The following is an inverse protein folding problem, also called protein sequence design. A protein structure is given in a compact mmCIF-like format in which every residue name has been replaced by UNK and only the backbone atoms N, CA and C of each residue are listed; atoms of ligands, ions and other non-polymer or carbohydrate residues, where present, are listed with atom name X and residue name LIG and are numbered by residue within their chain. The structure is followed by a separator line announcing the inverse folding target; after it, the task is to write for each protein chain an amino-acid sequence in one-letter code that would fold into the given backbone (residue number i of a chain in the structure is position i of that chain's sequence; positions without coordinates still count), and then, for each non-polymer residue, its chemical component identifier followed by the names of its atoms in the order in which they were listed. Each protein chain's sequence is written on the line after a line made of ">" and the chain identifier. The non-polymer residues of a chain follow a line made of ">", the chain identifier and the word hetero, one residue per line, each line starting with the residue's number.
data_IF_558192992933
#
_entry.id   IF_558192992933
#
_cell.length_a   1.000
_cell.length_b   1.000
_cell.length_c   1.000
_cell.angle_alpha   90.00
_cell.angle_beta   90.00
_cell.angle_gamma   90.00
#
_symmetry.space_group_name_H-M   'P 1'
#
loop_
_entity.id
_entity.type
_entity.pdbx_description
1 polymer ?
#
# COMPACT_ATOMS: atom_id res chain seq x y z
N UNK A 1 25.36 -51.85 -4.08
CA UNK A 1 24.74 -50.91 -2.89
C UNK A 1 23.98 -50.18 -2.98
N UNK A 2 22.62 -50.36 -2.43
CA UNK A 2 21.48 -49.98 -2.02
C UNK A 2 20.95 -48.75 -2.84
N UNK A 3 20.15 -48.62 -3.94
CA UNK A 3 19.23 -47.24 -3.94
C UNK A 3 18.27 -47.33 -3.27
N UNK A 4 18.26 -46.41 -2.52
CA UNK A 4 17.52 -46.09 -1.76
C UNK A 4 15.94 -45.44 -2.06
N UNK A 5 15.28 -46.09 -1.97
CA UNK A 5 13.50 -46.26 -2.40
C UNK A 5 13.29 -44.54 -1.22
N UNK A 6 13.26 -43.45 -1.56
CA UNK A 6 12.93 -42.39 -1.05
C UNK A 6 10.79 -42.10 -1.84
N UNK A 7 9.95 -43.06 -0.91
CA UNK A 7 8.51 -42.71 -0.78
C UNK A 7 8.05 -41.57 -1.08
N UNK A 8 7.66 -40.99 -1.90
CA UNK A 8 6.72 -39.60 -2.28
C UNK A 8 5.76 -40.05 -1.79
N UNK A 9 5.62 -39.60 -0.17
CA UNK A 9 4.88 -39.38 0.50
C UNK A 9 3.60 -38.27 -0.15
N UNK A 10 2.75 -38.73 -0.97
CA UNK A 10 1.22 -38.23 -1.60
C UNK A 10 0.54 -37.58 -0.26
N UNK A 11 0.76 -36.36 0.06
CA UNK A 11 0.49 -35.47 0.32
C UNK A 11 -1.68 -35.07 0.25
N UNK A 12 -1.97 -36.64 0.26
CA UNK A 12 -3.46 -36.00 0.44
C UNK A 12 -4.12 -35.38 1.67
N UNK A 13 -4.37 -33.82 0.53
CA UNK A 13 -5.21 -32.94 1.09
C UNK A 13 -6.55 -33.48 1.61
N UNK A 14 -6.43 -33.71 3.39
CA UNK A 14 -7.63 -33.76 3.84
C UNK A 14 -9.39 -33.29 3.17
N UNK A 15 -9.79 -33.17 2.32
CA UNK A 15 -10.40 -32.53 1.49
C UNK A 15 -11.75 -33.22 2.16
N UNK A 16 -11.92 -33.91 3.22
CA UNK A 16 -12.95 -34.73 3.82
C UNK A 16 -13.69 -34.05 4.71
N UNK A 17 -13.24 -33.17 5.60
CA UNK A 17 -14.21 -32.31 6.70
C UNK A 17 -14.98 -31.41 6.72
N UNK A 18 -14.70 -30.54 4.91
CA UNK A 18 -15.46 -29.51 5.11
C UNK A 18 -17.20 -29.78 4.43
N UNK A 19 -17.44 -30.97 4.64
CA UNK A 19 -18.73 -31.35 3.92
C UNK A 19 -19.53 -32.04 5.36
N UNK A 20 -18.66 -31.92 6.61
CA UNK A 20 -19.27 -32.82 8.14
C UNK A 20 -20.12 -31.33 8.63
N UNK A 21 -19.62 -30.04 8.69
CA UNK A 21 -20.23 -28.83 9.66
C UNK A 21 -20.04 -27.44 8.63
N UNK A 22 -20.87 -27.51 8.17
CA UNK A 22 -20.93 -26.11 6.98
C UNK A 22 -21.08 -25.30 7.89
N UNK A 23 -21.83 -25.23 9.38
CA UNK A 23 -22.18 -24.25 10.15
C UNK A 23 -20.21 -23.24 10.62
N UNK A 24 -19.81 -24.73 11.30
CA UNK A 24 -18.56 -24.37 11.81
C UNK A 24 -17.45 -23.77 10.46
N UNK A 25 -17.43 -24.08 9.00
CA UNK A 25 -16.60 -23.84 8.42
C UNK A 25 -17.28 -21.98 8.47
N UNK A 26 -18.65 -21.64 8.10
CA UNK A 26 -19.14 -20.31 7.64
C UNK A 26 -18.44 -19.40 8.76
N UNK A 27 -18.40 -20.11 10.51
CA UNK A 27 -17.87 -19.06 11.67
C UNK A 27 -16.46 -18.89 11.62
N UNK A 28 -15.92 -20.23 11.32
CA UNK A 28 -14.59 -19.54 11.04
C UNK A 28 -14.12 -18.63 9.86
N UNK A 29 -14.70 -18.73 8.92
CA UNK A 29 -14.59 -17.64 7.54
C UNK A 29 -14.68 -16.59 8.10
N UNK A 30 -16.00 -16.52 9.06
CA UNK A 30 -16.53 -15.09 9.43
C UNK A 30 -15.55 -14.59 10.43
N UNK A 31 -15.15 -15.48 11.08
CA UNK A 31 -13.69 -15.23 12.25
C UNK A 31 -12.67 -14.52 11.57
N UNK A 32 -11.73 -15.01 10.53
CA UNK A 32 -11.11 -14.54 9.49
C UNK A 32 -10.81 -13.17 8.71
N UNK A 33 -12.43 -13.16 8.02
CA UNK A 33 -12.73 -12.15 7.72
C UNK A 33 -12.50 -11.03 8.82
N UNK A 34 -13.11 -10.93 10.16
CA UNK A 34 -13.03 -10.24 10.97
C UNK A 34 -11.78 -9.63 11.39
N UNK A 35 -11.02 -10.41 11.90
CA UNK A 35 -9.74 -10.28 12.08
C UNK A 35 -8.96 -9.45 10.55
N UNK A 36 -8.98 -10.12 9.35
CA UNK A 36 -8.60 -8.85 8.37
C UNK A 36 -9.33 -7.69 8.01
N UNK A 37 -10.52 -7.68 8.17
CA UNK A 37 -11.46 -6.14 8.06
C UNK A 37 -10.77 -4.90 9.46
N UNK A 38 -10.77 -5.70 10.93
CA UNK A 38 -9.47 -5.22 11.99
C UNK A 38 -8.48 -4.88 11.62
N UNK A 39 -7.32 -5.79 10.59
CA UNK A 39 -5.85 -5.45 10.42
C UNK A 39 -6.10 -3.46 9.52
N UNK A 40 -7.20 -4.17 8.38
CA UNK A 40 -7.29 -3.01 7.38
C UNK A 40 -7.81 -1.85 8.23
N UNK A 41 -8.56 -1.79 8.86
CA UNK A 41 -9.23 -0.42 9.41
C UNK A 41 -8.12 0.18 10.62
N UNK A 42 -7.66 -1.00 11.23
CA UNK A 42 -6.81 -0.18 12.57
C UNK A 42 -5.76 0.24 12.12
N UNK A 43 -4.94 -0.38 11.11
CA UNK A 43 -3.22 -0.27 10.78
C UNK A 43 -3.16 0.02 9.12
N UNK A 44 -3.32 -0.90 8.14
CA UNK A 44 -2.98 -0.49 6.99
C UNK A 44 -4.05 0.65 6.04
N UNK A 45 -5.02 0.71 6.55
CA UNK A 45 -5.73 2.49 6.37
C UNK A 45 -4.89 3.66 6.58
N UNK A 46 -4.71 3.56 8.30
CA UNK A 46 -4.38 4.90 8.89
C UNK A 46 -3.25 4.83 8.40
N UNK A 47 -2.12 3.73 8.19
CA UNK A 47 -1.17 4.17 7.81
C UNK A 47 -1.20 4.67 6.23
N UNK A 48 -1.06 4.16 5.51
CA UNK A 48 -1.56 4.59 3.96
C UNK A 48 -1.70 6.50 4.05
N UNK A 49 -3.13 6.89 4.72
CA UNK A 49 -3.43 7.99 4.88
C UNK A 49 -2.52 8.75 4.88
N UNK A 50 -1.94 8.67 6.93
CA UNK A 50 -0.55 9.27 7.03
C UNK A 50 0.92 9.71 6.34
N UNK A 51 0.64 8.49 5.51
CA UNK A 51 1.85 8.69 4.79
C UNK A 51 1.64 9.47 3.28
N UNK A 52 0.64 9.55 2.72
CA UNK A 52 -0.01 10.57 2.25
C UNK A 52 0.39 11.50 2.63
N UNK A 53 -0.52 12.16 3.94
CA UNK A 53 0.01 13.29 4.71
C UNK A 53 1.20 13.86 4.39
N UNK A 54 2.42 12.85 5.32
CA UNK A 54 3.46 13.22 5.35
C UNK A 54 4.28 13.89 4.23
N UNK A 55 3.88 12.58 3.31
CA UNK A 55 4.62 13.32 1.33
C UNK A 55 3.85 14.71 1.21
N UNK A 56 2.59 14.97 0.94
CA UNK A 56 2.09 15.55 1.02
C UNK A 56 2.51 17.52 1.61
N UNK A 57 2.92 17.05 3.15
CA UNK A 57 3.86 18.28 3.91
C UNK A 57 5.00 18.35 3.58
N UNK A 58 5.96 17.52 3.48
CA UNK A 58 6.82 17.28 2.70
C UNK A 58 7.51 17.65 1.74
N UNK A 59 6.31 17.96 0.49
CA UNK A 59 6.30 18.89 -0.62
C UNK A 59 6.10 20.05 -0.57
N UNK A 60 5.72 20.65 0.49
CA UNK A 60 5.34 22.22 0.84
C UNK A 60 6.75 22.70 1.40
N UNK A 61 7.07 21.98 2.50
CA UNK A 61 8.19 22.51 3.63
C UNK A 61 9.18 22.17 2.66
N UNK A 62 9.77 21.14 2.64
CA UNK A 62 11.40 20.85 1.67
C UNK A 62 12.08 22.00 1.11
N UNK A 63 11.19 22.04 0.26
CA UNK A 63 11.20 23.75 -0.69
C UNK A 63 11.13 24.54 -0.49
N UNK A 64 10.49 25.11 0.82
CA UNK A 64 10.17 26.47 1.53
C UNK A 64 11.51 26.27 2.18
N UNK A 65 12.34 25.48 3.40
CA UNK A 65 12.95 25.34 4.03
C UNK A 65 14.85 25.63 2.98
N UNK A 66 14.28 24.46 2.16
CA UNK A 66 15.87 24.76 0.83
C UNK A 66 15.59 26.43 0.15
N UNK A 67 14.83 27.01 0.03
CA UNK A 67 14.79 28.44 -0.71
C UNK A 67 15.09 29.13 0.42
N UNK A 68 14.46 28.93 1.93
CA UNK A 68 15.68 29.87 2.70
C UNK A 68 16.69 29.96 3.21
N UNK A 69 17.11 28.92 3.21
CA UNK A 69 18.61 28.48 3.34
C UNK A 69 19.30 28.75 2.59
N UNK A 70 19.04 28.58 0.90
CA UNK A 70 19.79 29.51 0.06
C UNK A 70 19.50 31.10 -0.17
N UNK A 71 18.49 31.99 0.11
CA UNK A 71 18.55 33.01 0.62
C UNK A 71 19.10 33.60 1.26
N UNK A 72 19.19 33.09 2.47
CA UNK A 72 20.20 33.22 3.89
C UNK A 72 21.70 32.83 3.49
N UNK A 73 22.05 31.70 3.07
CA UNK A 73 23.44 31.75 2.62
C UNK A 73 23.82 32.76 1.69
N UNK A 74 23.18 33.24 -0.13
CA UNK A 74 23.60 33.94 -0.17
C UNK A 74 23.53 35.23 0.14
N UNK A 75 22.74 36.23 0.83
CA UNK A 75 22.18 37.31 1.85
C UNK A 75 23.63 37.31 2.68
N UNK A 76 24.25 36.44 3.29
CA UNK A 76 25.23 36.07 4.70
C UNK A 76 26.65 36.38 3.57
N UNK A 77 26.63 35.81 2.44
CA UNK A 77 28.39 35.88 1.63
C UNK A 77 28.47 34.12 2.08
N UNK A 78 28.37 33.82 3.10
CA UNK A 78 29.00 32.51 3.64
C UNK A 78 28.86 31.51 2.48
N UNK A 79 28.18 31.46 1.62
CA UNK A 79 28.14 30.63 0.38
C UNK A 79 29.58 30.62 -0.65
N UNK A 80 29.48 31.74 -0.69
CA UNK A 80 30.90 32.79 -1.30
C UNK A 80 32.18 32.69 -0.72
N UNK A 81 32.05 32.50 0.72
CA UNK A 81 33.46 32.03 1.81
C UNK A 81 33.72 30.67 1.70
N UNK A 82 32.44 29.11 1.34
CA UNK A 82 32.90 28.07 1.82
C UNK A 82 33.15 27.99 0.34
N UNK A 83 32.76 28.01 -1.24
CA UNK A 83 33.30 28.21 -2.22
C UNK A 83 34.41 28.66 -2.40
N UNK A 84 35.17 29.87 -1.93
CA UNK A 84 36.38 30.07 -2.48
C UNK A 84 37.41 29.36 -1.04
N UNK A 85 36.59 28.52 0.27
CA UNK A 85 37.93 27.83 0.83
C UNK A 85 37.79 25.91 0.00
N UNK A 86 37.18 25.71 -0.69
CA UNK A 86 37.14 24.93 -1.26
C UNK A 86 37.56 25.12 -2.83
N UNK A 87 37.45 25.94 -3.38
CA UNK A 87 38.47 26.87 -4.52
C UNK A 87 40.12 26.12 -4.05
N UNK A 88 40.36 27.37 -3.22
CA UNK A 88 41.69 27.11 -2.39
C UNK A 88 42.35 26.11 -2.28
N UNK A 89 41.60 25.05 -1.28
CA UNK A 89 41.45 23.35 -1.22
C UNK A 89 42.08 22.54 -2.45
N UNK A 90 41.26 23.31 -3.58
CA UNK A 90 41.02 22.29 -5.10
C UNK A 90 41.85 22.59 -6.16
N UNK A 91 42.65 23.55 -5.67
CA UNK A 91 43.48 24.49 -6.98
C UNK A 91 44.93 23.67 -6.62
N UNK A 92 45.14 23.10 -8.60
CA UNK A 92 46.48 23.33 -8.53
C UNK A 92 46.80 24.68 -9.30
N UNK A 93 47.87 25.30 -8.95
CA UNK A 93 48.29 26.59 -8.93
C UNK A 93 48.13 27.08 -11.28
N UNK A 94 46.74 27.64 -11.56
CA UNK A 94 46.89 28.57 -12.64
C UNK A 94 46.00 28.77 -13.23
N UNK A 95 44.35 28.16 -12.67
CA UNK A 95 42.91 27.92 -13.45
C UNK A 95 42.32 29.45 -12.58
N UNK A 96 42.43 30.80 -13.46
CA UNK A 96 41.76 31.46 -13.01
C UNK A 96 39.86 31.96 -13.81
N UNK A 97 39.38 31.27 -12.50
CA UNK A 97 38.11 31.45 -13.56
C UNK A 97 37.29 31.81 -12.19
N UNK A 98 36.09 33.18 -12.82
CA UNK A 98 35.42 34.10 -11.78
C UNK A 98 34.34 33.41 -10.94
N UNK A 99 34.28 33.47 -9.91
CA UNK A 99 33.49 32.91 -8.56
C UNK A 99 31.96 32.92 -9.09
N UNK A 100 31.49 33.80 -9.85
CA UNK A 100 30.37 34.11 -9.56
C UNK A 100 29.22 32.92 -10.22
N UNK A 101 29.70 32.64 -12.27
CA UNK A 101 29.30 32.16 -12.85
C UNK A 101 28.45 30.50 -12.06
N UNK A 102 29.64 29.90 -10.97
CA UNK A 102 29.53 28.58 -10.47
C UNK A 102 28.63 28.74 -9.70
N UNK A 103 28.58 30.01 -9.07
CA UNK A 103 27.61 29.87 -7.61
C UNK A 103 26.25 30.09 -8.24
N UNK A 104 25.96 30.85 -9.47
CA UNK A 104 24.99 30.59 -10.01
C UNK A 104 24.22 29.56 -10.30
N UNK A 105 25.49 28.67 -10.89
CA UNK A 105 24.63 27.24 -11.66
C UNK A 105 24.60 26.62 -10.22
N UNK A 106 25.58 26.33 -9.19
CA UNK A 106 25.07 25.53 -8.14
C UNK A 106 23.76 25.63 -7.57
N UNK A 107 23.00 27.20 -6.93
CA UNK A 107 22.25 27.16 -7.27
C UNK A 107 21.14 27.30 -7.89
N UNK A 108 21.11 26.74 -9.11
CA UNK A 108 20.17 26.53 -9.90
C UNK A 108 20.23 25.17 -10.16
N UNK A 109 21.34 24.36 -9.37
CA UNK A 109 21.23 23.26 -10.03
C UNK A 109 20.32 22.42 -8.59
N UNK A 110 20.59 23.11 -7.15
CA UNK A 110 19.60 22.72 -5.85
C UNK A 110 17.83 23.26 -6.12
N UNK A 111 17.73 23.97 -7.16
CA UNK A 111 16.70 24.47 -7.12
C UNK A 111 16.07 23.25 -7.84
N UNK A 112 16.67 22.78 -8.73
CA UNK A 112 16.12 21.74 -9.91
C UNK A 112 15.89 20.17 -9.11
N UNK A 113 16.67 20.27 -8.30
CA UNK A 113 16.83 19.15 -7.48
C UNK A 113 15.53 19.23 -6.03
N UNK A 114 15.62 20.68 -5.61
CA UNK A 114 14.51 20.54 -4.84
C UNK A 114 12.85 20.50 -5.35
N UNK A 115 12.85 20.33 -6.94
CA UNK A 115 11.71 20.69 -7.45
C UNK A 115 11.78 19.28 -7.91
N UNK A 116 12.45 18.26 -8.55
CA UNK A 116 12.74 17.17 -8.63
C UNK A 116 12.13 16.37 -6.98
N UNK A 117 12.79 16.09 -6.09
CA UNK A 117 12.25 16.10 -4.59
C UNK A 117 10.99 16.29 -4.58
N UNK A 118 10.00 17.11 -4.55
CA UNK A 118 8.64 18.02 -4.72
C UNK A 118 8.03 17.32 -5.28
N UNK A 119 7.93 16.45 -7.21
CA UNK A 119 7.61 16.18 -7.79
C UNK A 119 7.28 14.61 -7.61
N UNK A 120 8.28 13.91 -6.73
CA UNK A 120 8.70 12.69 -6.42
C UNK A 120 7.75 12.47 -5.25
N UNK A 121 7.81 13.29 -4.27
CA UNK A 121 6.33 13.23 -3.15
C UNK A 121 5.14 13.07 -3.41
N UNK A 122 4.85 14.35 -4.67
CA UNK A 122 3.50 14.16 -4.88
C UNK A 122 3.25 13.09 -5.51
N UNK A 123 3.86 12.50 -6.47
CA UNK A 123 3.87 11.36 -6.98
C UNK A 123 3.37 10.12 -6.23
N UNK A 124 4.70 9.95 -4.93
CA UNK A 124 4.18 9.06 -3.71
C UNK A 124 2.66 9.52 -3.06
N UNK A 125 2.76 10.54 -3.10
CA UNK A 125 1.37 10.96 -2.23
C UNK A 125 -0.22 10.73 -2.68
N UNK A 126 0.39 10.67 -4.27
CA UNK A 126 -0.99 10.27 -5.01
C UNK A 126 -0.94 8.56 -4.95
N UNK A 127 0.22 8.07 -4.84
CA UNK A 127 0.11 6.16 -5.09
C UNK A 127 0.14 5.72 -3.63
N UNK A 128 0.20 6.41 -2.55
CA UNK A 128 -0.33 6.39 -1.43
C UNK A 128 -1.57 6.42 -0.80
N UNK A 129 -2.28 7.06 -1.32
CA UNK A 129 -3.91 8.12 -1.35
C UNK A 129 -4.42 6.65 -2.15
N UNK A 130 -3.93 6.84 -3.35
CA UNK A 130 -4.78 5.31 -4.27
C UNK A 130 -4.84 4.41 -3.47
N UNK A 131 -3.93 4.01 -2.99
CA UNK A 131 -3.52 2.71 -2.01
C UNK A 131 -4.69 2.21 -1.33
N UNK A 132 -4.50 3.78 -0.21
CA UNK A 132 -5.32 3.90 0.73
C UNK A 132 -6.93 3.40 0.43
N UNK A 133 -7.29 4.18 -0.67
CA UNK A 133 -8.81 4.13 -1.50
C UNK A 133 -8.95 2.58 -1.79
N UNK A 134 -8.19 2.49 -2.46
CA UNK A 134 -8.43 0.38 -2.62
C UNK A 134 -8.34 -0.12 -1.39
N UNK A 135 -7.72 0.00 -0.56
CA UNK A 135 -7.62 -0.91 0.56
C UNK A 135 -9.26 -0.35 1.64
N UNK A 136 -10.01 0.59 1.23
CA UNK A 136 -11.24 1.25 1.49
C UNK A 136 -12.30 0.34 1.26
N UNK A 137 -11.97 0.09 -0.14
CA UNK A 137 -12.50 -0.68 -0.86
C UNK A 137 -12.74 -2.05 -0.67
N UNK A 138 -11.93 -2.76 0.12
CA UNK A 138 -11.61 -4.27 0.45
C UNK A 138 -12.20 -4.26 1.77
N UNK A 139 -12.00 -3.21 2.24
CA UNK A 139 -12.19 -3.49 3.77
C UNK A 139 -13.53 -3.77 3.60
N UNK A 140 -14.74 -2.57 2.90
CA UNK A 140 -15.75 -2.34 2.43
C UNK A 140 -16.46 -3.57 2.27
N UNK A 141 -15.82 -4.28 1.25
CA UNK A 141 -15.92 -5.44 0.44
C UNK A 141 -15.92 -6.67 1.72
N UNK A 142 -15.17 -6.73 2.15
CA UNK A 142 -15.36 -7.85 3.42
C UNK A 142 -16.35 -7.31 4.44
N UNK A 143 -16.71 -5.97 4.37
CA UNK A 143 -17.91 -6.14 5.79
C UNK A 143 -18.95 -6.35 5.43
N UNK A 144 -19.11 -6.15 4.23
CA UNK A 144 -20.32 -6.86 3.05
C UNK A 144 -20.87 -7.74 3.49
N UNK A 145 -19.41 -8.93 3.10
CA UNK A 145 -19.31 -10.44 3.15
C UNK A 145 -19.67 -11.00 4.25
N UNK A 146 -19.19 -9.94 5.86
CA UNK A 146 -19.37 -10.39 7.01
C UNK A 146 -20.90 -10.42 7.36
N UNK A 147 -21.47 -9.55 6.75
CA UNK A 147 -22.53 -9.03 7.23
C UNK A 147 -23.32 -10.35 6.48
N UNK A 148 -23.13 -10.53 5.43
CA UNK A 148 -24.24 -11.99 5.18
C UNK A 148 -23.78 -13.47 5.18
N UNK A 149 -22.63 -13.62 5.73
CA UNK A 149 -22.24 -14.58 6.93
C UNK A 149 -22.98 -14.94 7.64
N UNK A 150 -22.71 -13.41 8.89
CA UNK A 150 -23.16 -13.79 10.05
C UNK A 150 -25.05 -13.74 9.90
N UNK A 151 -25.47 -13.40 8.65
CA UNK A 151 -26.79 -13.56 8.78
C UNK A 151 -27.23 -14.77 8.60
N UNK A 152 -26.72 -15.68 7.34
CA UNK A 152 -26.39 -16.96 7.02
C UNK A 152 -26.41 -17.56 8.82
N UNK A 153 -25.30 -17.40 9.49
CA UNK A 153 -25.21 -18.23 10.76
C UNK A 153 -26.02 -18.21 11.75
N UNK A 154 -27.39 -16.65 12.11
CA UNK A 154 -28.03 -16.22 12.67
C UNK A 154 -29.56 -16.60 11.86
N UNK A 155 -29.38 -17.34 11.10
CA UNK A 155 -30.64 -17.76 10.41
C UNK A 155 -30.84 -19.71 10.21
N UNK A 156 -29.64 -20.39 10.28
CA UNK A 156 -29.89 -21.21 10.69
C UNK A 156 -30.54 -22.03 11.71
N UNK A 157 -31.40 -22.51 12.05
CA UNK A 157 -32.46 -22.96 13.19
C UNK A 157 -31.71 -23.63 14.59
N UNK A 158 -31.87 -22.72 15.77
CA UNK A 158 -31.01 -23.88 16.28
C UNK A 158 -31.21 -25.36 16.23
N UNK A 159 -30.53 -26.44 16.39
CA UNK A 159 -30.66 -27.55 15.88
C UNK A 159 -30.91 -28.01 17.06
N UNK A 160 -32.54 -27.91 17.43
CA UNK A 160 -33.01 -28.71 18.59
C UNK A 160 -32.61 -30.15 18.54
N UNK A 161 -32.19 -30.84 19.78
CA UNK A 161 -31.51 -31.76 19.74
C UNK A 161 -32.80 -33.32 19.85
N UNK A 162 -33.75 -32.69 19.69
CA UNK A 162 -35.19 -33.65 19.72
C UNK A 162 -36.28 -33.57 19.05
N UNK A 163 -35.87 -33.64 17.58
CA UNK A 163 -37.40 -33.72 16.51
C UNK A 163 -36.96 -34.48 15.14
N UNK A 164 -36.51 -35.57 15.50
CA UNK A 164 -36.73 -36.34 13.79
C UNK A 164 -38.19 -36.01 12.99
N UNK A 165 -38.24 -35.22 12.42
CA UNK A 165 -39.23 -35.63 11.36
C UNK A 165 -38.16 -34.68 9.56
N UNK A 166 -38.56 -35.57 9.19
CA UNK A 166 -38.14 -36.09 7.41
C UNK A 166 -39.11 -34.62 6.78
N UNK A 167 -38.98 -33.65 6.37
CA UNK A 167 -40.12 -32.75 5.00
C UNK A 167 -38.87 -32.03 4.55
N UNK A 168 -38.81 -32.38 2.82
CA UNK A 168 -37.93 -31.81 1.90
C UNK A 168 -37.87 -30.44 1.54
N UNK A 169 -36.63 -30.06 1.80
CA UNK A 169 -35.80 -29.13 1.06
C UNK A 169 -36.62 -28.74 -0.42
N UNK A 170 -36.73 -27.90 -0.76
CA UNK A 170 -36.64 -26.77 -2.01
C UNK A 170 -35.21 -26.48 -2.33
N UNK A 171 -34.26 -27.17 -2.80
CA UNK A 171 -33.43 -26.69 -3.89
C UNK A 171 -33.57 -25.20 -3.90
N UNK A 172 -32.73 -24.33 -3.89
CA UNK A 172 -32.58 -22.84 -4.45
C UNK A 172 -31.29 -22.66 -5.09
N UNK A 173 -31.09 -23.29 -6.26
CA UNK A 173 -29.52 -22.89 -6.85
C UNK A 173 -29.92 -20.91 -7.11
N UNK A 174 -29.21 -20.57 -5.91
CA UNK A 174 -29.17 -19.18 -6.82
C UNK A 174 -27.28 -19.16 -7.71
N UNK A 175 -27.58 -18.81 -9.18
CA UNK A 175 -26.60 -18.86 -9.85
C UNK A 175 -25.52 -17.66 -8.77
N UNK A 176 -24.68 -17.64 -8.71
CA UNK A 176 -23.67 -16.91 -8.82
C UNK A 176 -22.73 -16.47 -9.66
N UNK A 177 -23.24 -15.75 -11.04
CA UNK A 177 -23.13 -14.80 -11.75
C UNK A 177 -21.50 -13.77 -11.44
N UNK A 178 -19.93 -14.50 -11.73
CA UNK A 178 -19.43 -13.84 -11.70
C UNK A 178 -19.01 -12.69 -12.33
N UNK A 179 -18.82 -11.09 -11.59
CA UNK A 179 -18.41 -10.16 -12.10
C UNK A 179 -17.75 -10.26 -13.28
N UNK A 180 -17.48 -10.31 -14.47
CA UNK A 180 -16.31 -10.44 -15.41
C UNK A 180 -15.45 -9.01 -15.18
N UNK A 181 -13.93 -9.40 -15.56
CA UNK A 181 -13.06 -9.04 -15.37
C UNK A 181 -13.00 -7.96 -16.49
N UNK A 182 -13.58 -6.72 -16.61
CA UNK A 182 -12.91 -6.08 -17.82
C UNK A 182 -11.77 -4.72 -17.33
N UNK A 183 -10.97 -5.92 -18.45
CA UNK A 183 -9.59 -5.02 -19.06
C UNK A 183 -9.94 -3.93 -19.74
N UNK A 184 -9.82 -2.82 -19.30
CA UNK A 184 -9.06 -2.02 -20.39
C UNK A 184 -8.27 -2.04 -21.23
N UNK A 185 -8.00 -2.82 -22.32
CA UNK A 185 -7.41 -2.74 -23.50
C UNK A 185 -7.91 -1.93 -24.75
N UNK A 186 -7.25 -0.54 -24.61
CA UNK A 186 -7.23 -0.42 -26.14
C UNK A 186 -5.70 1.01 -26.17
N UNK A 187 -4.95 0.30 -27.34
CA UNK A 187 -4.36 0.64 -28.13
C UNK A 187 -4.25 2.37 -28.20
N UNK A 188 -3.04 3.07 -28.24
CA UNK A 188 -2.38 3.98 -28.78
C UNK A 188 -3.55 4.41 -30.44
N UNK A 189 -3.97 5.54 -30.03
CA UNK A 189 -3.66 6.59 -31.36
C UNK A 189 -2.65 7.86 -30.89
#
# INVERSE_FOLDING_TARGET
>A
MSENTSSVTAHTSDSGDIASDPIGAIRSLAEESEASVRRLRAAQIPQHVGMAAACRALAVEVPRALAAQVDADLSSGVLAQRWEAVRAAAVEPGTSGGADPTIAALALLLREQSRAVMRHLVRREKEWAADAYRLEGQAGALEAQLQRLRRLVGSAPAADPGETTLDAAPHVVAEVEAPAANEPAVEAR
#
